data_IF_123936968613
#
_entry.id   IF_123936968613
#
_cell.length_a   1.000
_cell.length_b   1.000
_cell.length_c   1.000
_cell.angle_alpha   90.00
_cell.angle_beta   90.00
_cell.angle_gamma   90.00
#
_symmetry.space_group_name_H-M   'P 1'
#
loop_
_entity.id
_entity.type
_entity.pdbx_description
1 polymer ?
#
# COMPACT_ATOMS: atom_id res chain seq x y z
N UNK A 1 0.84 -2.09 26.90
CA UNK A 1 0.67 -3.48 26.72
C UNK A 1 -0.06 -3.19 25.04
N UNK A 2 0.29 -3.60 24.49
CA UNK A 2 -0.28 -4.00 23.27
C UNK A 2 -1.67 -4.65 23.48
N UNK A 3 -2.57 -4.26 22.58
CA UNK A 3 -4.10 -4.59 22.48
C UNK A 3 -3.81 -5.99 22.13
N UNK A 4 -4.43 -7.10 22.97
CA UNK A 4 -4.72 -8.44 22.55
C UNK A 4 -5.65 -8.51 21.04
N UNK A 5 -5.35 -9.79 20.21
CA UNK A 5 -6.02 -9.92 19.29
C UNK A 5 -6.53 -11.48 19.12
N UNK A 6 -7.69 -11.67 18.66
CA UNK A 6 -8.08 -13.06 18.91
C UNK A 6 -8.06 -13.80 17.48
N UNK A 7 -8.37 -14.97 17.22
CA UNK A 7 -8.73 -15.09 15.72
C UNK A 7 -10.14 -16.83 15.88
N UNK A 8 -10.83 -16.43 16.01
CA UNK A 8 -12.21 -17.23 15.55
C UNK A 8 -13.30 -17.47 15.11
N UNK A 9 -12.50 -18.39 14.47
CA UNK A 9 -13.72 -19.12 13.34
C UNK A 9 -14.91 -19.28 13.38
N UNK A 10 -15.13 -20.06 14.60
CA UNK A 10 -16.67 -20.54 15.07
C UNK A 10 -17.84 -19.40 14.93
N UNK A 11 -17.79 -18.17 15.13
CA UNK A 11 -18.15 -16.73 15.60
C UNK A 11 -18.99 -16.32 14.64
N UNK A 12 -19.87 -15.93 14.61
CA UNK A 12 -20.81 -15.41 13.58
C UNK A 12 -21.02 -14.40 12.84
N UNK A 13 -19.91 -13.40 13.15
CA UNK A 13 -19.99 -11.92 13.26
C UNK A 13 -18.20 -11.46 12.49
N UNK A 14 -17.22 -12.01 12.53
CA UNK A 14 -16.55 -11.82 11.77
C UNK A 14 -15.17 -12.91 12.39
N UNK A 15 -14.29 -13.34 12.36
CA UNK A 15 -13.15 -14.54 12.40
C UNK A 15 -12.02 -13.82 13.38
N UNK A 16 -12.17 -12.56 13.14
CA UNK A 16 -11.34 -11.76 14.32
C UNK A 16 -11.67 -11.39 15.23
N UNK A 17 -11.31 -10.88 16.35
CA UNK A 17 -11.48 -10.44 17.67
C UNK A 17 -10.44 -9.28 17.97
N UNK A 18 -10.72 -8.12 19.03
CA UNK A 18 -9.93 -7.40 19.44
C UNK A 18 -10.46 -6.95 20.60
N UNK A 19 -9.49 -6.82 21.97
CA UNK A 19 -9.85 -6.69 23.08
C UNK A 19 -9.51 -4.97 23.74
N UNK A 20 -10.20 -4.41 23.01
CA UNK A 20 -10.20 -2.75 23.56
C UNK A 20 -10.50 -2.72 24.77
N UNK A 21 -9.58 -2.10 25.74
CA UNK A 21 -9.38 -1.58 27.01
C UNK A 21 -10.36 -0.38 26.95
N UNK A 22 -11.38 -0.36 27.75
CA UNK A 22 -12.29 0.60 28.17
C UNK A 22 -12.47 0.73 29.42
N UNK A 23 -12.26 2.29 30.03
CA UNK A 23 -12.53 3.11 31.61
C UNK A 23 -13.59 2.44 31.38
N UNK A 24 -14.09 2.25 32.81
CA UNK A 24 -15.25 2.03 32.97
C UNK A 24 -15.33 3.36 34.50
N UNK A 25 -16.04 4.23 34.79
CA UNK A 25 -15.66 5.39 35.15
C UNK A 25 -16.92 4.91 36.83
N UNK A 26 -17.53 4.04 36.42
CA UNK A 26 -18.36 3.92 37.63
C UNK A 26 -17.76 2.60 38.74
N UNK A 27 -16.17 1.95 38.31
CA UNK A 27 -15.93 0.99 38.86
C UNK A 27 -14.32 1.40 39.36
N UNK A 28 -13.91 3.13 38.91
CA UNK A 28 -12.80 3.51 39.31
C UNK A 28 -11.85 2.80 38.20
N UNK A 29 -12.00 1.45 37.29
CA UNK A 29 -10.72 0.91 37.04
C UNK A 29 -11.28 0.67 34.99
N UNK A 30 -10.16 0.00 34.52
CA UNK A 30 -10.46 -0.46 33.23
C UNK A 30 -11.08 -1.67 32.96
N UNK A 31 -11.99 -1.78 32.68
CA UNK A 31 -12.26 -2.81 32.07
C UNK A 31 -12.16 -3.13 30.46
N UNK A 32 -12.59 -4.26 29.91
CA UNK A 32 -12.37 -4.36 28.27
C UNK A 32 -13.37 -5.05 27.20
N UNK A 33 -13.78 -4.84 26.47
CA UNK A 33 -14.20 -5.16 25.40
C UNK A 33 -14.15 -5.74 24.48
N UNK A 34 -14.68 -6.67 23.92
CA UNK A 34 -14.35 -7.17 22.52
C UNK A 34 -15.15 -6.51 21.24
N UNK A 35 -14.12 -6.73 20.25
CA UNK A 35 -14.85 -6.23 18.90
C UNK A 35 -14.21 -6.86 18.05
N UNK A 36 -15.84 -7.21 17.25
CA UNK A 36 -15.41 -7.55 15.96
C UNK A 36 -14.15 -6.60 15.17
N UNK A 37 -13.43 -7.46 14.40
CA UNK A 37 -12.69 -6.42 13.24
C UNK A 37 -12.59 -6.96 12.16
N UNK A 38 -12.35 -6.70 11.17
CA UNK A 38 -12.01 -6.82 9.49
C UNK A 38 -10.73 -6.78 9.16
N UNK A 39 -10.17 -7.94 9.34
CA UNK A 39 -8.51 -7.66 8.59
C UNK A 39 -8.67 -8.55 7.09
N UNK A 40 -8.25 -7.70 6.29
CA UNK A 40 -8.45 -7.76 4.64
C UNK A 40 -7.21 -9.21 5.06
N UNK A 41 -7.77 -9.76 4.05
CA UNK A 41 -7.28 -11.40 3.99
C UNK A 41 -5.74 -11.38 3.47
N UNK A 42 -5.62 -10.08 2.75
CA UNK A 42 -4.14 -10.49 2.00
C UNK A 42 -2.86 -10.45 3.16
N UNK A 43 -3.65 -9.60 4.72
CA UNK A 43 -2.90 -9.13 5.88
C UNK A 43 -2.93 -9.97 6.85
N UNK A 44 -3.73 -11.43 6.69
CA UNK A 44 -3.79 -12.05 7.53
C UNK A 44 -2.08 -12.87 8.32
N UNK A 45 -1.81 -13.11 7.18
CA UNK A 45 -0.26 -13.75 7.71
C UNK A 45 0.42 -12.58 8.38
N UNK A 46 0.06 -11.18 8.51
CA UNK A 46 0.62 -10.63 9.27
C UNK A 46 0.50 -11.18 10.93
N UNK A 47 -0.30 -11.52 11.32
CA UNK A 47 -1.06 -12.36 12.73
C UNK A 47 -0.52 -13.25 12.84
N UNK A 48 -0.08 -14.16 11.98
CA UNK A 48 0.57 -15.84 12.58
C UNK A 48 1.94 -15.62 13.09
N UNK A 49 2.28 -14.54 13.26
CA UNK A 49 4.05 -14.81 13.82
C UNK A 49 3.61 -13.03 15.14
N UNK A 50 4.19 -13.77 16.43
CA UNK A 50 4.25 -12.63 17.31
C UNK A 50 4.57 -11.53 17.12
N UNK A 51 5.06 -10.81 16.71
CA UNK A 51 5.54 -9.74 15.82
C UNK A 51 4.56 -8.29 16.31
N UNK A 52 3.35 -8.15 16.78
CA UNK A 52 3.18 -7.11 17.04
C UNK A 52 3.74 -6.15 18.25
N UNK A 53 4.03 -4.91 17.95
CA UNK A 53 4.93 -4.07 18.90
C UNK A 53 4.59 -3.27 19.78
N UNK A 54 3.26 -2.53 19.09
CA UNK A 54 2.82 -1.25 19.61
C UNK A 54 1.03 -1.60 18.77
N UNK A 55 0.57 -0.62 19.35
CA UNK A 55 -0.70 -0.26 18.71
C UNK A 55 -1.79 0.66 19.05
N UNK A 56 -2.59 1.32 17.91
CA UNK A 56 -2.88 2.91 18.28
C UNK A 56 -4.77 2.88 17.90
N UNK A 57 -5.32 2.98 18.25
CA UNK A 57 -7.10 3.18 18.41
C UNK A 57 -7.30 4.36 17.37
N UNK A 58 -7.33 4.51 16.06
CA UNK A 58 -7.69 6.03 15.44
C UNK A 58 -8.83 5.76 14.87
N UNK A 59 -9.44 7.34 15.10
CA UNK A 59 -10.79 7.07 13.99
C UNK A 59 -10.49 8.31 13.28
N UNK A 60 -10.93 7.51 12.01
CA UNK A 60 -10.87 9.29 10.48
C UNK A 60 -12.05 8.24 9.58
N UNK A 61 -12.22 9.80 9.45
CA UNK A 61 -13.51 9.63 8.21
C UNK A 61 -14.58 8.71 8.99
N UNK A 62 -15.07 9.17 9.99
CA UNK A 62 -16.32 8.66 11.21
C UNK A 62 -15.79 7.10 11.11
N UNK A 63 -14.95 6.08 11.07
CA UNK A 63 -14.40 4.51 11.03
C UNK A 63 -14.02 4.54 12.12
N UNK A 64 -13.49 3.69 12.95
CA UNK A 64 -12.42 3.82 13.98
C UNK A 64 -11.16 2.59 12.85
N UNK A 65 -10.07 2.57 13.38
CA UNK A 65 -8.84 2.07 12.74
C UNK A 65 -8.18 1.10 13.81
N UNK A 66 -7.92 0.25 13.91
CA UNK A 66 -6.44 -0.07 14.68
C UNK A 66 -5.23 -0.39 13.91
N UNK A 67 -4.35 0.89 14.40
CA UNK A 67 -2.75 0.44 13.72
C UNK A 67 -2.35 -0.66 14.58
N UNK A 68 -1.14 -1.59 13.69
CA UNK A 68 -0.78 -2.20 14.20
C UNK A 68 0.85 -2.01 13.87
N UNK A 69 1.80 -1.82 14.92
CA UNK A 69 3.38 -2.22 14.89
C UNK A 69 3.30 -3.53 14.46
N UNK A 70 4.03 -3.84 13.46
CA UNK A 70 4.72 -5.69 13.37
C UNK A 70 6.33 -5.49 13.31
N UNK A 71 6.99 -6.29 13.88
CA UNK A 71 7.71 -5.82 13.49
C UNK A 71 8.74 -7.54 13.07
N UNK A 72 9.33 -7.43 11.71
CA UNK A 72 9.49 -9.00 11.40
C UNK A 72 10.76 -9.05 11.10
N UNK A 73 11.66 -9.85 11.44
CA UNK A 73 12.84 -10.32 11.02
C UNK A 73 12.54 -11.11 9.48
N UNK A 74 13.47 -10.50 8.57
CA UNK A 74 13.27 -10.97 7.08
C UNK A 74 15.41 -11.51 7.01
N UNK A 75 14.88 -13.30 6.28
CA UNK A 75 16.34 -13.14 5.60
C UNK A 75 16.53 -12.70 4.16
N UNK A 76 17.45 -12.26 4.28
CA UNK A 76 18.26 -11.60 3.17
C UNK A 76 19.07 -12.85 2.67
N UNK A 77 18.76 -12.90 1.18
CA UNK A 77 19.59 -13.66 0.26
C UNK A 77 21.18 -13.48 0.12
N UNK A 78 21.92 -14.06 0.82
CA UNK A 78 23.74 -13.76 0.63
C UNK A 78 24.02 -14.32 -1.14
N UNK A 79 23.07 -14.68 -1.70
CA UNK A 79 24.09 -15.33 -3.06
C UNK A 79 22.58 -14.70 -3.74
N UNK A 80 22.86 -14.02 -4.83
CA UNK A 80 21.62 -13.86 -6.30
C UNK A 80 22.69 -14.41 -7.32
N UNK A 81 22.08 -14.91 -8.72
CA UNK A 81 22.46 -15.32 -9.94
C UNK A 81 22.63 -14.48 -10.99
N UNK A 82 21.50 -12.90 -10.55
CA UNK A 82 21.57 -11.97 -11.90
C UNK A 82 21.28 -10.50 -11.15
N UNK A 83 21.33 -9.37 -11.42
CA UNK A 83 21.05 -8.34 -11.07
C UNK A 83 19.72 -7.59 -11.67
N UNK A 84 18.66 -7.44 -11.15
CA UNK A 84 17.62 -6.63 -12.27
C UNK A 84 18.19 -4.72 -11.85
N UNK A 85 18.43 -3.87 -12.34
CA UNK A 85 18.88 -2.70 -12.46
C UNK A 85 17.70 -1.96 -12.72
N UNK A 86 17.46 -0.90 -12.18
CA UNK A 86 16.03 -0.40 -12.35
C UNK A 86 16.40 1.27 -12.18
N UNK A 87 16.07 1.51 -13.40
CA UNK A 87 15.69 3.22 -13.93
C UNK A 87 14.79 3.98 -13.30
N UNK A 88 14.56 4.70 -12.69
CA UNK A 88 13.46 5.45 -12.52
C UNK A 88 13.24 6.91 -13.19
N UNK A 89 12.21 6.93 -13.79
CA UNK A 89 12.04 8.66 -14.95
C UNK A 89 10.40 9.03 -14.65
N UNK A 90 10.44 10.25 -15.55
CA UNK A 90 9.28 11.22 -15.74
C UNK A 90 8.39 10.37 -17.21
N UNK A 91 9.17 9.86 -17.99
CA UNK A 91 8.93 9.53 -19.09
C UNK A 91 7.89 8.06 -19.01
N UNK A 92 9.00 7.12 -18.24
CA UNK A 92 8.82 5.59 -17.96
C UNK A 92 9.46 5.82 -16.36
N UNK A 93 8.13 5.68 -15.97
CA UNK A 93 8.14 5.77 -14.10
C UNK A 93 8.78 4.49 -13.73
N UNK A 94 9.33 3.46 -14.54
CA UNK A 94 10.43 2.44 -13.99
C UNK A 94 11.08 1.97 -15.58
N UNK A 95 12.24 1.63 -15.65
CA UNK A 95 12.83 0.65 -16.86
C UNK A 95 13.88 -0.21 -15.89
N UNK A 96 13.69 -1.31 -16.24
CA UNK A 96 14.63 -2.68 -15.67
C UNK A 96 14.76 -3.19 -16.40
N UNK A 97 16.31 -3.45 -16.15
CA UNK A 97 17.59 -4.42 -17.35
C UNK A 97 18.02 -5.55 -16.62
N UNK A 98 18.29 -6.84 -17.41
CA UNK A 98 18.71 -7.62 -16.34
C UNK A 98 20.70 -7.18 -16.82
N UNK A 99 21.00 -7.89 -15.90
CA UNK A 99 22.79 -7.79 -16.17
C UNK A 99 23.18 -8.44 -17.04
N UNK A 100 22.63 -9.65 -16.93
CA UNK A 100 23.35 -11.20 -17.63
C UNK A 100 22.74 -11.02 -18.86
N UNK A 101 21.95 -10.44 -19.97
CA UNK A 101 21.52 -10.79 -20.89
C UNK A 101 20.92 -9.49 -21.71
N UNK A 102 20.71 -8.23 -21.14
CA UNK A 102 20.34 -6.92 -21.05
C UNK A 102 18.51 -6.88 -21.22
N UNK A 103 18.03 -8.08 -21.36
CA UNK A 103 16.77 -7.91 -21.28
C UNK A 103 16.10 -6.99 -20.40
N UNK A 104 15.59 -5.77 -21.09
CA UNK A 104 15.12 -4.56 -20.92
C UNK A 104 13.86 -4.35 -21.22
N UNK A 105 12.71 -3.82 -20.33
CA UNK A 105 11.02 -3.43 -20.20
C UNK A 105 10.96 -2.08 -19.82
N UNK A 106 10.36 -1.56 -20.54
CA UNK A 106 9.97 -0.33 -20.21
C UNK A 106 8.56 -0.04 -19.43
N UNK A 107 8.34 0.48 -18.17
CA UNK A 107 7.27 0.30 -17.42
C UNK A 107 6.62 1.32 -17.20
N UNK A 108 5.40 1.33 -17.22
CA UNK A 108 3.84 2.84 -17.01
C UNK A 108 3.60 3.61 -17.56
N UNK A 109 3.62 2.51 -19.18
CA UNK A 109 3.03 3.18 -20.73
C UNK A 109 1.16 3.72 -19.79
N UNK A 110 0.64 2.53 -19.27
CA UNK A 110 -0.78 2.93 -18.48
C UNK A 110 -0.54 4.27 -18.04
N UNK A 111 0.17 4.26 -16.64
CA UNK A 111 -0.09 5.23 -16.09
C UNK A 111 0.79 7.14 -17.13
N UNK A 112 1.49 7.08 -18.19
CA UNK A 112 1.34 8.09 -18.74
C UNK A 112 -0.16 8.31 -19.97
N UNK A 113 -0.57 6.77 -19.99
CA UNK A 113 -1.86 7.43 -20.51
C UNK A 113 -2.80 8.09 -19.76
N UNK A 114 -3.20 7.43 -18.61
CA UNK A 114 -4.01 7.94 -17.89
C UNK A 114 -3.42 9.42 -17.10
N UNK A 115 -1.83 10.26 -17.19
CA UNK A 115 -1.98 11.11 -16.60
C UNK A 115 -2.04 12.27 -18.14
N UNK A 116 -1.96 11.69 -19.38
CA UNK A 116 -2.25 12.94 -20.63
C UNK A 116 -3.75 13.06 -20.62
N UNK A 117 -4.36 11.78 -20.57
CA UNK A 117 -6.02 11.68 -20.57
C UNK A 117 -6.45 12.48 -19.11
N UNK A 118 -6.32 12.89 -17.78
CA UNK A 118 -6.46 13.56 -16.97
C UNK A 118 -6.37 14.74 -17.31
N UNK A 119 -4.88 15.29 -17.81
CA UNK A 119 -4.59 17.02 -18.11
C UNK A 119 -5.63 16.91 -19.22
N UNK A 120 -5.75 16.56 -20.41
CA UNK A 120 -6.69 17.17 -21.36
C UNK A 120 -8.19 17.22 -20.77
N UNK A 121 -8.57 16.41 -20.10
CA UNK A 121 -10.27 16.84 -19.30
C UNK A 121 -9.43 18.10 -18.52
N UNK A 122 -8.54 17.97 -17.86
CA UNK A 122 -8.46 19.71 -17.43
C UNK A 122 -8.32 20.69 -17.78
N UNK A 123 -7.79 20.84 -18.66
CA UNK A 123 -7.50 21.98 -20.13
C UNK A 123 -8.92 21.86 -20.24
N UNK A 124 -9.65 21.50 -20.83
CA UNK A 124 -11.35 21.15 -21.33
C UNK A 124 -11.91 22.01 -20.25
N UNK A 125 -11.88 21.24 -19.06
CA UNK A 125 -12.94 21.62 -18.21
C UNK A 125 -12.51 23.37 -17.41
N UNK A 126 -11.50 23.87 -17.93
CA UNK A 126 -10.98 24.68 -17.30
C UNK A 126 -10.89 25.81 -18.31
N UNK A 127 -10.67 25.84 -19.50
CA UNK A 127 -11.81 26.21 -20.76
C UNK A 127 -13.21 27.08 -20.69
N UNK A 128 -13.90 26.04 -20.28
CA UNK A 128 -15.18 26.10 -20.05
C UNK A 128 -15.89 27.26 -19.13
N UNK A 129 -14.95 27.50 -18.57
CA UNK A 129 -15.04 28.58 -16.81
C UNK A 129 -16.47 27.70 -15.81
N UNK A 130 -17.00 26.43 -15.94
CA UNK A 130 -17.97 26.05 -15.33
C UNK A 130 -18.09 26.44 -13.82
N UNK A 131 -18.93 26.59 -13.07
CA UNK A 131 -19.31 27.10 -12.22
C UNK A 131 -19.19 26.33 -10.96
N UNK A 132 -19.32 24.45 -11.26
CA UNK A 132 -18.80 23.80 -10.42
C UNK A 132 -16.79 23.63 -10.70
N UNK A 133 -16.19 24.20 -11.30
CA UNK A 133 -15.75 23.53 -12.34
C UNK A 133 -13.91 22.96 -11.05
N UNK A 134 -13.85 23.64 -10.43
CA UNK A 134 -13.08 23.63 -9.12
C UNK A 134 -13.28 22.26 -8.16
N UNK A 135 -14.74 22.23 -8.18
CA UNK A 135 -15.03 20.81 -7.80
C UNK A 135 -14.64 19.48 -8.32
N UNK A 136 -15.06 19.38 -9.71
CA UNK A 136 -15.08 18.84 -11.07
C UNK A 136 -13.61 18.24 -10.57
N UNK A 137 -12.38 19.67 -10.95
CA UNK A 137 -11.48 18.96 -10.57
C UNK A 137 -10.63 18.81 -9.73
N UNK A 138 -10.97 18.94 -8.49
CA UNK A 138 -10.73 17.90 -7.36
C UNK A 138 -10.85 16.73 -7.43
N UNK A 139 -12.70 16.25 -7.81
CA UNK A 139 -12.60 14.46 -8.30
C UNK A 139 -11.95 14.09 -8.72
N UNK A 140 -11.85 14.65 -10.61
CA UNK A 140 -10.92 14.48 -11.43
C UNK A 140 -9.34 14.26 -10.99
N UNK A 141 -8.77 15.19 -9.89
CA UNK A 141 -7.58 14.35 -9.48
C UNK A 141 -7.61 13.49 -8.68
N UNK A 142 -8.47 13.21 -7.75
CA UNK A 142 -8.68 11.73 -6.85
C UNK A 142 -8.91 10.74 -7.51
N UNK A 143 -9.56 10.75 -8.91
CA UNK A 143 -9.70 9.72 -9.44
C UNK A 143 -8.21 9.46 -10.25
N UNK A 144 -7.46 10.03 -10.87
CA UNK A 144 -6.38 9.91 -11.35
C UNK A 144 -5.15 9.40 -10.71
N UNK A 145 -5.38 10.06 -9.40
CA UNK A 145 -4.29 9.61 -8.17
C UNK A 145 -4.59 8.12 -8.07
N UNK A 146 -5.81 7.78 -7.82
CA UNK A 146 -6.00 6.35 -7.50
C UNK A 146 -6.14 5.25 -8.47
N UNK A 147 -6.15 5.82 -9.68
CA UNK A 147 -5.71 5.06 -10.71
C UNK A 147 -4.05 5.05 -10.83
N UNK A 148 -3.64 5.94 -10.77
CA UNK A 148 -2.08 5.90 -10.57
C UNK A 148 -1.38 5.12 -9.96
N UNK A 149 -1.81 5.18 -8.44
CA UNK A 149 -1.46 4.21 -7.02
C UNK A 149 -1.37 2.54 -8.00
N UNK A 150 -2.89 2.67 -8.65
CA UNK A 150 -2.96 0.73 -8.94
C UNK A 150 -1.60 0.55 -9.59
N UNK A 151 -1.81 1.53 -10.71
CA UNK A 151 -0.89 1.15 -12.13
C UNK A 151 0.92 1.26 -11.20
N UNK A 152 1.05 2.23 -10.36
CA UNK A 152 2.59 2.01 -9.47
C UNK A 152 2.69 0.60 -8.56
N UNK A 153 1.53 0.09 -8.05
CA UNK A 153 1.42 -1.11 -7.24
C UNK A 153 1.83 -2.25 -8.29
N UNK A 154 0.96 -2.69 -9.57
CA UNK A 154 0.90 -3.25 -10.68
C UNK A 154 3.19 -3.17 -10.89
N UNK A 155 3.09 -2.08 -11.21
CA UNK A 155 4.64 -1.99 -12.08
C UNK A 155 5.71 -2.48 -10.82
N UNK A 156 5.51 -2.35 -9.45
CA UNK A 156 6.28 -2.96 -8.52
C UNK A 156 6.19 -4.56 -8.02
N UNK A 157 5.03 -4.70 -8.22
CA UNK A 157 4.59 -6.08 -8.43
C UNK A 157 5.27 -6.96 -9.88
N UNK A 158 5.39 -6.46 -10.80
CA UNK A 158 5.78 -6.90 -11.86
C UNK A 158 7.25 -6.80 -11.93
N UNK A 159 7.91 -6.27 -11.24
CA UNK A 159 9.76 -5.37 -11.07
C UNK A 159 9.92 -6.84 -10.14
N UNK A 160 9.16 -7.24 -8.74
CA UNK A 160 9.49 -8.11 -8.40
C UNK A 160 9.48 -9.75 -8.79
N UNK A 161 8.45 -9.74 -9.40
CA UNK A 161 8.14 -11.21 -10.17
C UNK A 161 9.62 -11.33 -11.02
N UNK A 162 9.61 -10.45 -11.79
CA UNK A 162 10.91 -10.53 -12.83
C UNK A 162 11.85 -10.61 -12.05
N UNK A 163 12.40 -10.45 -10.80
CA UNK A 163 13.35 -10.42 -9.74
C UNK A 163 13.57 -11.89 -9.19
N UNK A 164 12.68 -12.35 -8.87
CA UNK A 164 12.09 -13.68 -8.46
C UNK A 164 12.33 -15.01 -9.80
N UNK A 165 11.92 -14.71 -10.41
CA UNK A 165 11.89 -15.71 -11.75
C UNK A 165 13.83 -15.90 -11.73
N UNK A 166 14.44 -14.82 -11.94
CA UNK A 166 15.85 -15.14 -12.02
C UNK A 166 16.85 -14.77 -10.52
N UNK A 167 16.23 -15.43 -9.33
CA UNK A 167 16.87 -15.11 -8.18
C UNK A 167 17.90 -13.77 -8.36
N UNK A 168 17.03 -12.86 -8.96
CA UNK A 168 18.21 -11.81 -9.00
C UNK A 168 18.00 -10.71 -7.63
N UNK A 169 19.29 -9.67 -7.51
CA UNK A 169 18.80 -8.67 -6.38
C UNK A 169 18.30 -7.31 -7.16
N UNK A 170 17.10 -6.46 -6.95
CA UNK A 170 17.04 -5.46 -7.77
C UNK A 170 18.07 -4.15 -7.11
N UNK A 171 18.41 -3.90 -7.93
CA UNK A 171 19.34 -2.70 -7.73
C UNK A 171 18.39 -1.14 -8.33
N UNK A 172 18.68 -0.14 -7.63
CA UNK A 172 17.79 1.08 -8.39
C UNK A 172 19.00 2.20 -8.13
N UNK A 173 18.81 3.15 -9.30
CA UNK A 173 19.50 3.96 -9.72
C UNK A 173 19.72 5.27 -8.42
N UNK A 174 20.55 5.45 -8.40
CA UNK A 174 20.25 6.89 -7.10
C UNK A 174 19.73 8.16 -7.34
N UNK A 175 18.57 8.88 -6.33
CA UNK A 175 17.52 9.49 -6.55
C UNK A 175 17.93 10.37 -5.78
N UNK A 176 18.72 10.94 -5.64
CA UNK A 176 19.34 11.89 -4.67
C UNK A 176 19.60 13.05 -5.67
N UNK A 177 19.32 13.44 -6.79
CA UNK A 177 19.27 14.17 -8.40
C UNK A 177 17.91 14.83 -8.55
N UNK A 178 16.81 14.32 -8.05
CA UNK A 178 15.63 14.34 -8.31
C UNK A 178 14.84 15.42 -7.55
#
# INVERSE_FOLDING_TARGET
DCITIEHDEDTVLSSWWFKLPVYNPEKEHGDSVWVPVRVPEKDTHLFTDECIRDSELVQRDGEWYVHLVCKRSVAVADAYDDVLAVDMGAKWIAVSTFLSDRDTTFHGAEVRRVREHYKQLRKSIGKRKVRSGAQVMERLGDKESRTVEHELYQVANELIARAQERNAVIVFGDMTGL
#
